data_IF_438528594431
#
_entry.id   IF_438528594431
#
_cell.length_a   1.000
_cell.length_b   1.000
_cell.length_c   1.000
_cell.angle_alpha   90.00
_cell.angle_beta   90.00
_cell.angle_gamma   90.00
#
_symmetry.space_group_name_H-M   'P 1'
#
loop_
_entity.id
_entity.type
_entity.pdbx_description
1 polymer ?
#
# COMPACT_ATOMS: atom_id res chain seq x y z
N UNK A 1 -1.59 7.01 -27.73
CA UNK A 1 -0.79 6.38 -27.33
C UNK A 1 -0.65 6.59 -26.30
N UNK A 2 -1.11 6.15 -25.23
CA UNK A 2 -1.18 6.07 -23.90
C UNK A 2 0.02 6.07 -23.44
N UNK A 3 0.47 7.53 -22.44
CA UNK A 3 1.95 7.07 -21.88
C UNK A 3 1.57 6.42 -20.31
N UNK A 4 2.42 5.18 -20.33
CA UNK A 4 2.69 4.42 -19.16
C UNK A 4 3.08 5.22 -18.17
N UNK A 5 3.78 6.47 -17.92
CA UNK A 5 4.60 7.26 -16.82
C UNK A 5 4.47 8.50 -17.48
N UNK A 6 3.33 8.56 -16.27
CA UNK A 6 2.76 10.64 -16.40
C UNK A 6 3.80 11.18 -15.82
N UNK A 7 3.93 11.05 -14.80
CA UNK A 7 4.50 11.73 -13.86
C UNK A 7 3.69 11.95 -12.36
N UNK A 8 3.54 12.25 -11.44
CA UNK A 8 3.39 12.39 -10.05
C UNK A 8 2.06 13.13 -9.82
N UNK A 9 1.32 12.30 -9.32
CA UNK A 9 -0.18 12.45 -9.03
C UNK A 9 0.31 13.82 -8.39
N UNK A 10 -0.68 14.93 -8.02
CA UNK A 10 -0.84 15.86 -7.25
C UNK A 10 -0.70 15.22 -5.80
N UNK A 11 -0.64 16.05 -4.82
CA UNK A 11 -0.82 16.02 -3.03
C UNK A 11 -2.42 15.58 -3.06
N UNK A 12 -3.32 14.67 -2.66
CA UNK A 12 -4.03 14.35 -1.84
C UNK A 12 -4.36 14.77 -0.52
N UNK A 13 -3.26 14.76 -0.05
CA UNK A 13 -3.19 15.75 1.33
C UNK A 13 -3.23 16.96 1.54
N UNK A 14 -4.13 18.18 2.42
CA UNK A 14 -3.40 19.34 2.82
C UNK A 14 -2.10 19.23 3.16
N UNK A 15 -1.35 20.77 2.77
CA UNK A 15 -0.01 20.81 3.37
C UNK A 15 -0.06 21.14 5.09
N UNK A 16 0.76 20.15 5.56
CA UNK A 16 1.05 19.86 7.52
C UNK A 16 0.90 21.33 7.63
N UNK A 17 0.00 21.34 8.48
CA UNK A 17 -0.70 22.46 9.61
C UNK A 17 -1.58 23.49 8.67
N UNK A 18 -1.48 23.57 7.60
CA UNK A 18 -2.00 24.59 6.24
C UNK A 18 -3.36 25.35 7.17
N UNK A 19 -4.29 24.20 7.48
CA UNK A 19 -5.53 24.63 7.67
C UNK A 19 -6.15 24.46 9.20
N UNK A 20 -6.79 25.30 9.49
CA UNK A 20 -7.37 24.56 10.94
C UNK A 20 -7.78 23.14 11.65
N UNK A 21 -8.14 22.55 10.20
CA UNK A 21 -8.75 21.35 10.39
C UNK A 21 -7.49 20.66 10.48
N UNK A 22 -6.52 20.28 9.15
CA UNK A 22 -5.58 19.57 9.65
C UNK A 22 -4.66 20.12 11.27
N UNK A 23 -5.18 21.24 11.71
CA UNK A 23 -4.57 21.19 13.09
C UNK A 23 -5.14 20.93 14.39
N UNK A 24 -6.35 20.90 14.44
CA UNK A 24 -7.43 20.46 15.10
C UNK A 24 -7.26 18.42 15.19
N UNK A 25 -6.92 18.36 13.98
CA UNK A 25 -6.59 16.61 14.00
C UNK A 25 -5.38 16.79 15.03
N UNK A 26 -4.40 17.25 14.06
CA UNK A 26 -3.22 17.37 15.16
C UNK A 26 -2.64 17.38 16.40
N UNK A 27 -3.58 18.83 17.01
CA UNK A 27 -3.82 18.74 18.52
C UNK A 27 -4.59 18.10 18.77
N UNK A 28 -5.28 17.10 18.45
CA UNK A 28 -5.97 15.87 19.30
C UNK A 28 -5.16 14.76 19.60
N UNK A 29 -4.01 14.14 18.52
CA UNK A 29 -3.16 13.58 18.42
C UNK A 29 -1.92 14.02 19.33
N UNK A 30 -1.54 15.32 19.16
CA UNK A 30 -0.14 15.45 20.21
C UNK A 30 -0.69 15.64 21.84
N UNK A 31 -1.98 16.09 22.01
CA UNK A 31 -2.43 16.28 23.36
C UNK A 31 -2.31 14.41 24.14
N UNK A 32 -2.89 13.69 23.00
CA UNK A 32 -2.56 12.12 23.41
C UNK A 32 -1.57 11.84 23.80
N UNK A 33 -0.58 11.75 22.48
CA UNK A 33 0.73 11.47 23.19
C UNK A 33 1.69 12.74 23.53
N UNK A 34 1.63 13.52 24.47
CA UNK A 34 2.24 14.56 25.77
C UNK A 34 1.77 13.88 27.02
N UNK A 35 0.39 13.45 26.90
CA UNK A 35 0.20 12.48 28.49
C UNK A 35 0.30 11.08 28.45
N UNK A 36 1.47 10.74 27.02
CA UNK A 36 2.10 9.21 27.40
C UNK A 36 2.97 8.85 28.43
N UNK A 37 2.88 8.04 29.50
CA UNK A 37 4.20 7.95 30.33
C UNK A 37 5.54 6.52 30.33
N UNK A 38 5.91 6.45 31.07
CA UNK A 38 6.70 5.10 31.26
C UNK A 38 6.21 3.70 30.22
N UNK A 39 6.04 3.15 30.09
CA UNK A 39 6.20 1.80 29.18
C UNK A 39 5.26 2.16 27.50
N UNK A 40 4.14 2.92 27.61
CA UNK A 40 3.32 3.39 26.81
C UNK A 40 3.56 4.25 25.65
N UNK A 41 4.63 5.37 26.08
CA UNK A 41 4.95 6.11 26.04
C UNK A 41 6.65 5.39 25.13
N UNK A 42 7.20 4.96 25.29
CA UNK A 42 8.37 3.89 24.83
C UNK A 42 8.01 3.24 23.37
N UNK A 43 6.75 2.78 23.73
CA UNK A 43 6.08 1.51 22.90
C UNK A 43 5.36 2.77 21.41
N UNK A 44 4.76 3.59 21.66
CA UNK A 44 4.06 4.19 21.02
C UNK A 44 4.68 5.41 20.32
N UNK A 45 5.84 5.70 20.98
CA UNK A 45 6.94 6.80 20.17
C UNK A 45 7.57 6.25 18.90
N UNK A 46 7.73 4.89 18.77
CA UNK A 46 8.14 4.56 17.69
C UNK A 46 6.99 4.10 16.47
N UNK A 47 5.87 4.06 17.08
CA UNK A 47 4.94 3.68 15.99
C UNK A 47 4.75 4.79 15.40
N UNK A 48 4.64 4.91 13.55
CA UNK A 48 4.15 5.70 12.45
C UNK A 48 3.04 5.59 12.71
N UNK A 49 2.21 6.83 12.59
CA UNK A 49 0.75 6.50 12.18
C UNK A 49 0.65 8.11 11.43
N UNK A 50 -0.63 7.59 10.35
CA UNK A 50 -0.92 8.49 9.50
C UNK A 50 -2.71 8.72 9.37
N UNK A 51 -3.50 9.61 9.80
CA UNK A 51 -4.97 9.55 10.02
C UNK A 51 -5.41 10.88 9.18
N UNK A 52 -6.06 10.64 7.70
CA UNK A 52 -6.74 11.18 6.76
C UNK A 52 -8.12 11.06 6.53
N UNK A 53 -8.70 12.55 6.99
CA UNK A 53 -10.21 12.53 7.15
C UNK A 53 -10.80 12.57 5.76
N UNK A 54 -11.86 11.66 5.29
CA UNK A 54 -12.24 11.42 4.15
C UNK A 54 -13.54 11.88 3.78
N UNK A 55 -13.42 13.32 3.12
CA UNK A 55 -14.64 14.20 2.99
C UNK A 55 -14.61 14.16 1.26
N UNK A 56 -16.67 14.06 0.92
CA UNK A 56 -17.13 13.95 -0.58
C UNK A 56 -16.62 15.63 -0.85
N UNK A 57 -15.94 15.54 -1.94
CA UNK A 57 -16.28 16.67 -3.32
C UNK A 57 -15.02 17.59 -2.82
N UNK A 58 -14.08 17.10 -1.87
CA UNK A 58 -12.80 17.81 -1.59
C UNK A 58 -11.20 17.06 -2.05
N UNK A 59 -10.49 17.60 -3.01
CA UNK A 59 -9.81 16.69 -4.07
C UNK A 59 -8.00 17.24 -2.80
N UNK A 60 -8.43 17.23 -1.56
CA UNK A 60 -7.37 17.39 -0.46
C UNK A 60 -7.78 17.39 0.78
N UNK A 61 -7.52 16.19 1.50
CA UNK A 61 -7.90 15.96 2.58
C UNK A 61 -7.13 16.58 4.08
N UNK A 62 -7.94 16.85 4.89
CA UNK A 62 -7.17 16.86 5.95
C UNK A 62 -6.97 15.72 6.77
N UNK A 63 -5.36 16.14 7.25
CA UNK A 63 -4.72 14.90 8.02
C UNK A 63 -3.70 15.29 9.36
N UNK A 64 -3.47 14.24 10.07
CA UNK A 64 -2.53 14.15 10.77
C UNK A 64 -1.39 12.92 11.11
N UNK A 65 -0.22 13.22 11.77
CA UNK A 65 0.24 12.11 11.34
C UNK A 65 1.33 12.27 13.20
N UNK A 66 2.22 11.17 12.84
CA UNK A 66 3.06 11.11 14.06
C UNK A 66 4.23 10.57 13.67
N UNK A 67 5.27 10.87 13.28
CA UNK A 67 6.87 10.16 12.78
C UNK A 67 6.19 9.42 11.41
N UNK A 68 5.26 10.37 10.70
CA UNK A 68 4.74 10.06 9.12
C UNK A 68 5.98 9.55 8.30
N UNK A 69 6.55 10.32 8.19
CA UNK A 69 8.07 10.42 7.11
C UNK A 69 9.05 9.60 7.39
N UNK A 70 8.98 8.61 8.74
CA UNK A 70 9.97 7.95 8.68
C UNK A 70 9.74 6.89 7.66
N UNK A 71 11.09 6.34 7.26
CA UNK A 71 10.47 4.63 6.73
C UNK A 71 10.95 3.64 8.05
N UNK A 72 9.80 3.09 7.63
CA UNK A 72 10.10 1.64 8.43
C UNK A 72 9.57 0.58 7.52
N UNK A 73 10.46 -0.81 7.84
CA UNK A 73 9.92 -2.02 7.29
C UNK A 73 8.54 -2.45 7.51
N UNK A 74 8.07 -2.52 6.70
CA UNK A 74 6.54 -2.51 6.53
C UNK A 74 5.89 -3.85 6.52
N UNK A 75 7.10 -4.90 6.48
CA UNK A 75 6.60 -6.65 6.38
C UNK A 75 5.40 -6.45 5.05
N UNK A 76 4.15 -7.16 5.63
CA UNK A 76 3.54 -7.24 4.27
C UNK A 76 2.61 -6.43 3.82
N UNK A 77 2.59 -5.42 5.06
CA UNK A 77 1.79 -4.33 4.28
C UNK A 77 2.34 -3.72 2.86
N UNK A 78 3.78 -3.77 2.30
CA UNK A 78 4.14 -3.34 0.85
C UNK A 78 3.65 -3.81 -0.21
N UNK A 79 3.29 -5.37 0.43
CA UNK A 79 2.19 -5.74 -0.96
C UNK A 79 1.02 -5.31 -1.69
N UNK A 80 0.77 -4.40 -1.17
CA UNK A 80 -0.07 -2.97 -1.31
C UNK A 80 0.12 -2.42 -3.11
N UNK A 81 1.97 -2.17 -2.86
CA UNK A 81 2.16 -2.03 -4.06
C UNK A 81 2.37 -2.39 -5.46
N UNK A 82 2.74 -4.00 -5.10
CA UNK A 82 2.48 -4.97 -6.08
C UNK A 82 0.39 -5.03 -6.29
N UNK A 83 -0.03 -4.98 -5.93
CA UNK A 83 -1.46 -4.80 -6.60
C UNK A 83 -1.70 -3.63 -7.08
N UNK A 84 -1.46 -2.46 -6.73
CA UNK A 84 -1.38 -0.93 -7.44
C UNK A 84 -0.56 -1.74 -8.87
N UNK A 85 0.46 -1.78 -9.14
CA UNK A 85 0.99 -2.00 -10.27
C UNK A 85 0.41 -2.92 -11.15
N UNK A 86 0.00 -4.38 -10.40
CA UNK A 86 -0.67 -4.87 -11.10
C UNK A 86 -2.22 -4.52 -11.95
N UNK A 87 -2.50 -3.64 -10.95
CA UNK A 87 -3.75 -3.24 -11.67
C UNK A 87 -3.12 -1.92 -13.03
N UNK A 88 -2.63 -1.15 -12.20
CA UNK A 88 -1.82 -0.32 -13.24
C UNK A 88 -1.93 -0.41 -14.89
N UNK A 89 -1.18 -1.96 -14.99
CA UNK A 89 -0.62 -2.45 -15.63
C UNK A 89 -1.77 -3.05 -16.63
N UNK A 90 -2.80 -3.79 -15.92
CA UNK A 90 -4.38 -4.25 -16.53
C UNK A 90 -4.86 -3.03 -17.55
N UNK A 91 -4.73 -1.59 -16.75
CA UNK A 91 -5.84 -0.12 -16.99
C UNK A 91 -5.32 0.19 -18.32
N UNK A 92 -3.57 0.44 -18.30
CA UNK A 92 -3.34 0.67 -19.53
C UNK A 92 -3.21 -0.26 -20.87
N UNK A 93 -3.26 -1.64 -20.11
CA UNK A 93 -3.01 -2.58 -21.30
C UNK A 93 -4.66 -2.85 -22.35
N UNK A 94 -5.55 -2.55 -21.27
CA UNK A 94 -6.67 -2.05 -21.79
C UNK A 94 -6.79 -1.21 -22.46
N UNK A 95 -5.87 0.00 -21.99
CA UNK A 95 -5.93 1.08 -23.21
C UNK A 95 -5.69 0.76 -24.65
N UNK A 96 -4.13 0.15 -24.05
CA UNK A 96 -3.66 -0.16 -25.93
C UNK A 96 -4.69 -1.46 -26.44
N UNK A 97 -5.48 -1.99 -25.80
CA UNK A 97 -6.45 -3.02 -26.57
C UNK A 97 -7.68 -2.07 -27.15
N UNK A 98 -8.03 -0.87 -26.97
CA UNK A 98 -8.87 0.12 -26.96
C UNK A 98 -8.56 1.02 -28.57
N UNK A 99 -7.09 1.63 -28.26
CA UNK A 99 -6.19 2.34 -29.08
C UNK A 99 -6.00 1.60 -30.60
N UNK A 100 -5.50 0.64 -30.00
CA UNK A 100 -5.05 -0.38 -31.62
C UNK A 100 -5.76 -1.04 -31.75
N UNK A 101 -6.73 -1.66 -31.44
CA UNK A 101 -7.93 -2.61 -32.13
C UNK A 101 -6.86 -3.91 -32.23
N UNK A 102 -6.53 -4.81 -31.52
CA UNK A 102 -5.87 -6.06 -32.14
C UNK A 102 -6.45 -7.01 -32.57
N UNK A 103 -6.37 -7.60 -33.57
CA UNK A 103 -6.74 -9.06 -34.09
C UNK A 103 -7.05 -9.97 -33.14
N UNK A 104 -6.31 -10.41 -32.74
CA UNK A 104 -6.35 -11.96 -31.80
C UNK A 104 -5.76 -11.23 -30.65
N UNK A 105 -6.25 -11.75 -29.61
CA UNK A 105 -5.42 -11.89 -28.23
C UNK A 105 -3.30 -12.24 -28.32
N UNK A 106 -2.89 -12.69 -29.52
CA UNK A 106 -1.76 -12.89 -29.27
C UNK A 106 -1.25 -11.41 -29.82
N UNK A 107 -1.94 -10.66 -31.01
CA UNK A 107 -1.38 -9.23 -31.33
C UNK A 107 -1.82 -8.27 -30.52
N UNK A 108 -2.87 -8.41 -29.30
CA UNK A 108 -2.74 -7.55 -28.13
C UNK A 108 -1.43 -7.70 -27.37
N UNK A 109 -0.76 -8.98 -27.25
CA UNK A 109 0.71 -8.90 -26.16
C UNK A 109 1.41 -8.79 -26.93
N UNK A 110 1.49 -8.84 -28.30
CA UNK A 110 2.71 -7.52 -29.06
C UNK A 110 2.52 -6.59 -28.74
N UNK A 111 1.34 -5.59 -29.21
CA UNK A 111 0.63 -4.18 -28.93
C UNK A 111 1.37 -3.69 -27.14
N UNK A 112 1.21 -4.52 -26.66
CA UNK A 112 1.63 -4.31 -24.87
C UNK A 112 2.84 -3.85 -24.91
N UNK A 113 3.77 -5.47 -25.34
CA UNK A 113 5.17 -5.54 -25.55
C UNK A 113 5.44 -4.12 -25.63
N UNK A 114 5.39 -4.18 -27.50
CA UNK A 114 5.63 -2.67 -27.67
C UNK A 114 5.40 -1.44 -27.06
N UNK A 115 4.18 -1.25 -26.25
CA UNK A 115 4.03 0.05 -25.96
C UNK A 115 4.78 -0.10 -24.66
N UNK A 116 5.33 -1.16 -23.77
CA UNK A 116 5.57 -1.06 -22.62
C UNK A 116 7.11 -1.01 -22.36
N UNK A 117 7.46 -2.03 -22.70
CA UNK A 117 8.51 -2.65 -22.90
C UNK A 117 9.88 -1.53 -22.93
N UNK A 118 10.08 -0.60 -23.75
CA UNK A 118 11.11 0.73 -23.72
C UNK A 118 10.57 2.13 -22.46
N UNK A 119 9.28 1.71 -22.58
CA UNK A 119 9.28 3.24 -21.58
C UNK A 119 9.36 2.82 -19.68
N UNK A 120 9.07 1.13 -19.70
CA UNK A 120 9.65 0.70 -18.30
C UNK A 120 11.10 0.28 -18.19
N UNK A 121 11.73 -0.23 -19.26
CA UNK A 121 13.21 -0.08 -19.29
C UNK A 121 13.90 1.11 -18.86
N UNK A 122 13.11 2.59 -19.27
CA UNK A 122 13.66 3.37 -19.32
C UNK A 122 13.69 4.31 -17.52
N UNK A 123 12.60 3.73 -17.41
CA UNK A 123 12.34 4.42 -15.64
C UNK A 123 12.68 3.66 -14.87
N UNK A 124 12.77 2.66 -14.77
CA UNK A 124 13.52 1.53 -13.85
C UNK A 124 14.88 2.23 -13.01
N UNK A 125 14.34 2.20 -11.46
CA UNK A 125 15.39 2.93 -10.49
C UNK A 125 16.94 2.54 -10.87
N UNK A 126 17.81 3.30 -11.17
CA UNK A 126 19.62 2.71 -10.86
C UNK A 126 19.88 1.80 -10.36
N UNK A 127 19.33 1.36 -8.96
CA UNK A 127 19.10 0.93 -7.99
C UNK A 127 18.98 -0.94 -8.02
N UNK A 128 17.81 -0.40 -8.83
CA UNK A 128 16.95 -1.94 -9.31
C UNK A 128 17.74 -2.25 -10.53
N UNK A 129 18.40 -1.31 -11.72
CA UNK A 129 19.11 -1.87 -12.68
C UNK A 129 20.67 -2.13 -11.86
N UNK A 130 20.97 -2.06 -10.99
CA UNK A 130 22.26 -2.37 -10.66
C UNK A 130 22.56 -3.44 -10.28
N UNK A 131 21.59 -4.46 -9.89
CA UNK A 131 21.34 -5.60 -8.98
C UNK A 131 20.76 -6.14 -10.21
N UNK A 132 19.95 -6.33 -10.79
CA UNK A 132 18.96 -7.13 -11.98
C UNK A 132 19.52 -6.70 -13.74
N UNK A 133 20.46 -5.68 -13.59
CA UNK A 133 20.74 -5.15 -15.23
C UNK A 133 19.22 -4.34 -16.11
N UNK A 134 19.05 -4.49 -17.46
CA UNK A 134 18.70 -3.75 -17.43
C UNK A 134 16.74 -4.34 -18.44
N UNK A 135 17.07 -5.73 -18.24
CA UNK A 135 16.18 -6.55 -19.27
C UNK A 135 15.73 -7.90 -18.68
N UNK A 136 14.60 -8.49 -18.69
CA UNK A 136 14.23 -9.84 -18.10
C UNK A 136 13.15 -9.58 -17.27
N UNK A 137 13.00 -10.66 -16.97
CA UNK A 137 11.54 -10.62 -15.92
C UNK A 137 11.94 -9.75 -14.87
N UNK A 138 12.85 -9.77 -14.66
CA UNK A 138 12.84 -8.56 -12.58
C UNK A 138 12.75 -7.55 -13.08
N UNK A 139 12.52 -6.82 -14.71
CA UNK A 139 12.39 -5.40 -15.18
C UNK A 139 11.19 -5.11 -15.47
N UNK A 140 10.52 -5.82 -16.58
CA UNK A 140 9.30 -6.03 -17.55
C UNK A 140 8.35 -6.92 -16.79
N UNK A 141 7.35 -6.74 -16.82
CA UNK A 141 6.17 -7.25 -16.63
C UNK A 141 6.35 -8.69 -17.34
N UNK A 142 5.79 -9.75 -16.53
CA UNK A 142 5.42 -11.17 -17.58
C UNK A 142 4.05 -10.87 -18.11
N UNK A 143 3.88 -10.51 -18.87
CA UNK A 143 2.62 -9.65 -19.17
C UNK A 143 1.53 -11.09 -19.26
N UNK A 144 1.31 -12.51 -19.92
CA UNK A 144 0.65 -13.25 -19.54
C UNK A 144 0.33 -13.94 -18.92
N UNK A 145 1.31 -13.94 -18.05
CA UNK A 145 1.24 -14.30 -16.55
C UNK A 145 0.11 -12.84 -15.28
N UNK A 146 0.72 -12.14 -15.64
CA UNK A 146 -0.74 -11.41 -14.86
C UNK A 146 -1.92 -11.07 -15.98
N UNK A 147 -2.16 -11.13 -16.95
CA UNK A 147 -3.16 -10.56 -18.15
C UNK A 147 -3.61 -11.79 -18.79
N UNK A 148 -5.02 -11.36 -18.82
CA UNK A 148 -5.81 -12.70 -19.78
C UNK A 148 -6.47 -11.54 -20.70
N UNK A 149 -6.38 -11.74 -22.41
CA UNK A 149 -7.52 -11.11 -23.48
C UNK A 149 -8.91 -12.24 -23.02
N UNK A 150 -9.93 -11.22 -22.72
CA UNK A 150 -11.06 -11.86 -22.98
C UNK A 150 -11.68 -11.59 -24.67
N UNK A 151 -11.58 -12.47 -25.37
CA UNK A 151 -11.94 -12.72 -26.62
C UNK A 151 -13.66 -13.05 -26.88
N UNK A 152 -14.39 -12.67 -28.31
CA UNK A 152 -15.45 -12.69 -28.73
C UNK A 152 -15.79 -13.98 -29.49
N UNK A 153 -16.33 -14.30 -29.78
CA UNK A 153 -16.68 -15.69 -31.11
C UNK A 153 -15.44 -16.20 -32.63
N UNK A 154 -15.32 -14.45 -32.76
CA UNK A 154 -14.09 -14.30 -33.61
C UNK A 154 -12.78 -14.90 -33.45
N UNK A 155 -12.48 -14.51 -31.67
CA UNK A 155 -11.16 -14.37 -31.28
C UNK A 155 -10.57 -13.19 -31.44
N UNK A 156 -11.25 -12.33 -31.02
CA UNK A 156 -10.68 -10.83 -31.23
C UNK A 156 -11.18 -10.00 -29.52
N UNK A 157 -9.94 -9.38 -29.04
CA UNK A 157 -10.11 -8.77 -27.75
C UNK A 157 -11.47 -7.63 -27.32
N UNK A 158 -11.91 -8.12 -26.54
CA UNK A 158 -12.73 -7.13 -26.34
C UNK A 158 -13.21 -6.60 -24.57
N UNK A 159 -11.42 -7.15 -24.33
CA UNK A 159 -11.57 -6.88 -22.79
C UNK A 159 -9.78 -7.19 -22.10
N UNK A 160 -9.36 -6.70 -21.13
CA UNK A 160 -8.04 -6.83 -20.82
C UNK A 160 -8.38 -7.27 -19.37
N UNK A 161 -8.49 -9.10 -18.67
CA UNK A 161 -8.41 -8.98 -17.24
C UNK A 161 -7.41 -9.34 -16.28
N UNK A 162 -7.48 -10.15 -15.40
CA UNK A 162 -6.38 -10.70 -14.84
C UNK A 162 -6.57 -12.47 -15.44
N UNK A 163 -5.33 -12.96 -15.59
CA UNK A 163 -5.24 -14.12 -15.88
C UNK A 163 -5.87 -14.60 -14.31
N UNK A 164 -6.66 -15.97 -14.42
CA UNK A 164 -7.04 -16.47 -13.58
C UNK A 164 -5.96 -17.00 -12.16
N UNK A 165 -5.05 -17.33 -12.89
CA UNK A 165 -3.71 -17.70 -11.96
C UNK A 165 -3.68 -16.38 -11.26
N UNK A 166 -3.20 -15.75 -11.15
CA UNK A 166 -3.10 -14.30 -11.04
C UNK A 166 -3.63 -13.39 -10.31
N UNK A 167 -5.24 -14.11 -10.46
CA UNK A 167 -6.28 -13.71 -9.60
C UNK A 167 -5.95 -14.80 -8.28
N UNK A 168 -6.23 -15.37 -8.02
CA UNK A 168 -5.85 -16.52 -7.28
C UNK A 168 -4.54 -16.21 -6.43
N UNK A 169 -3.57 -15.97 -6.86
CA UNK A 169 -2.38 -15.26 -6.53
C UNK A 169 -2.48 -14.00 -5.54
N UNK A 170 -3.06 -13.39 -5.99
CA UNK A 170 -3.39 -11.92 -5.57
C UNK A 170 -4.58 -11.85 -4.29
N UNK A 171 -5.30 -13.22 -4.54
CA UNK A 171 -6.36 -13.34 -2.92
C UNK A 171 -5.34 -13.91 -1.91
N UNK A 172 -4.46 -14.98 -2.54
CA UNK A 172 -3.24 -15.22 -1.62
C UNK A 172 -2.35 -13.92 -0.94
N UNK A 173 -1.82 -13.24 -1.81
CA UNK A 173 -0.64 -12.05 -1.59
C UNK A 173 -1.80 -11.51 -0.74
N UNK A 174 -3.33 -10.78 -0.75
CA UNK A 174 -3.61 -9.46 0.10
C UNK A 174 -4.78 -10.28 1.28
N UNK A 175 -5.60 -11.50 0.51
CA UNK A 175 -6.50 -12.11 1.89
C UNK A 175 -5.76 -12.81 2.71
N UNK A 176 -4.80 -13.82 2.46
CA UNK A 176 -4.51 -15.00 3.08
C UNK A 176 -2.66 -14.98 3.59
N UNK A 177 -2.34 -13.60 3.04
CA UNK A 177 -0.92 -13.01 3.84
C UNK A 177 0.38 -14.35 3.43
N UNK A 178 0.01 -15.08 2.29
CA UNK A 178 0.43 -16.42 1.49
C UNK A 178 2.03 -15.44 1.31
N UNK A 179 3.02 -15.84 1.23
CA UNK A 179 4.18 -15.53 0.97
C UNK A 179 4.63 -15.83 -0.76
N UNK A 180 4.36 -17.26 -0.98
CA UNK A 180 4.00 -17.18 -2.60
C UNK A 180 3.13 -16.77 -3.97
N UNK A 181 1.85 -16.82 -2.84
CA UNK A 181 1.27 -15.73 -3.70
C UNK A 181 1.51 -14.26 -4.08
N UNK A 182 2.17 -13.90 -3.14
CA UNK A 182 3.20 -12.55 -3.06
C UNK A 182 3.97 -12.64 -4.27
N UNK A 183 4.52 -13.42 -4.05
CA UNK A 183 6.32 -14.18 -4.82
C UNK A 183 5.63 -14.07 -6.44
N UNK A 184 4.11 -14.74 -6.61
CA UNK A 184 4.02 -14.88 -7.95
C UNK A 184 3.39 -13.30 -8.45
N UNK A 185 2.60 -12.52 -7.20
CA UNK A 185 2.04 -11.70 -7.79
C UNK A 185 3.53 -10.58 -8.20
N UNK A 186 4.72 -10.66 -7.39
CA UNK A 186 5.74 -9.97 -7.96
C UNK A 186 6.74 -10.03 -8.66
N UNK A 187 6.79 -11.49 -8.86
CA UNK A 187 6.75 -11.73 -10.14
C UNK A 187 6.42 -11.45 -11.50
N UNK A 188 5.60 -11.51 -11.38
CA UNK A 188 4.30 -11.35 -12.81
C UNK A 188 4.55 -10.11 -13.19
N UNK A 189 4.59 -8.66 -11.70
CA UNK A 189 4.50 -7.61 -12.10
C UNK A 189 6.03 -6.58 -11.99
N UNK A 190 6.97 -7.42 -11.76
CA UNK A 190 8.09 -7.11 -12.08
C UNK A 190 8.70 -6.31 -10.97
N UNK A 191 9.92 -6.08 -10.45
CA UNK A 191 10.78 -5.40 -9.27
C UNK A 191 11.00 -3.41 -9.93
N UNK A 192 11.48 -3.70 -11.78
CA UNK A 192 11.38 -2.66 -12.40
C UNK A 192 9.99 -1.75 -12.67
N UNK A 193 9.00 -2.45 -12.78
CA UNK A 193 7.91 -1.78 -13.40
C UNK A 193 7.08 -1.55 -11.93
N UNK A 194 7.17 -1.82 -10.54
CA UNK A 194 6.76 -1.65 -9.48
C UNK A 194 7.02 -0.52 -9.35
N UNK A 195 8.72 -0.23 -9.03
CA UNK A 195 9.30 0.72 -7.98
C UNK A 195 9.55 1.51 -9.35
N UNK A 196 9.47 1.28 -10.53
CA UNK A 196 9.67 3.00 -11.48
C UNK A 196 8.19 3.15 -11.33
N UNK A 197 7.25 2.63 -11.69
CA UNK A 197 5.76 3.31 -11.24
C UNK A 197 5.37 3.76 -10.20
N UNK A 198 5.98 3.51 -8.94
CA UNK A 198 6.28 4.06 -8.06
C UNK A 198 6.74 5.29 -7.94
N UNK A 199 8.53 6.02 -8.12
CA UNK A 199 9.00 7.19 -8.56
C UNK A 199 7.92 7.77 -9.75
N UNK A 200 7.60 7.48 -10.38
CA UNK A 200 6.77 8.22 -12.07
C UNK A 200 5.49 8.82 -10.81
N UNK A 201 5.14 8.05 -9.92
CA UNK A 201 3.64 8.57 -9.43
C UNK A 201 3.80 9.15 -8.10
N UNK A 202 5.07 9.40 -7.99
CA UNK A 202 5.24 10.63 -6.13
C UNK A 202 5.16 9.57 -5.33
N UNK A 203 4.77 7.97 -5.31
CA UNK A 203 4.90 7.23 -4.41
C UNK A 203 6.07 6.76 -3.35
N UNK A 204 7.31 7.08 -4.14
CA UNK A 204 8.63 6.81 -3.96
C UNK A 204 10.07 7.99 -4.59
N UNK A 205 10.16 8.60 -3.52
CA UNK A 205 11.32 9.96 -3.79
C UNK A 205 12.50 9.03 -3.61
N UNK A 206 13.41 8.65 -5.28
CA UNK A 206 14.93 8.13 -4.99
C UNK A 206 15.61 9.16 -4.42
N UNK A 207 15.76 10.34 -4.27
CA UNK A 207 17.13 11.06 -3.44
C UNK A 207 17.14 10.74 -1.72
N UNK A 208 16.10 10.69 -1.48
CA UNK A 208 16.00 10.30 -0.02
C UNK A 208 15.56 8.68 0.09
N UNK A 209 15.90 8.19 -0.57
CA UNK A 209 14.94 6.76 -0.76
C UNK A 209 14.11 6.39 0.45
N UNK A 210 12.97 7.09 -0.14
CA UNK A 210 11.76 7.33 1.17
C UNK A 210 10.49 7.21 0.54
N UNK A 211 9.95 6.92 1.02
CA UNK A 211 8.34 6.43 0.15
C UNK A 211 7.99 4.61 0.18
N UNK A 212 7.10 4.50 -0.81
CA UNK A 212 6.83 3.02 -0.48
C UNK A 212 7.73 2.12 -1.84
N UNK A 213 8.49 1.39 -1.01
CA UNK A 213 9.23 0.61 -1.92
C UNK A 213 9.76 -0.76 -1.41
N UNK A 214 8.89 -2.16 -2.63
CA UNK A 214 9.10 -3.67 -3.09
C UNK A 214 9.91 -4.07 -3.25
N UNK A 215 10.84 -4.79 -3.30
CA UNK A 215 12.20 -5.14 -4.24
C UNK A 215 12.87 -6.28 -3.30
N UNK A 216 11.84 -7.31 -2.75
CA UNK A 216 12.15 -8.64 -2.33
C UNK A 216 10.64 -9.89 -2.33
N UNK A 217 10.92 -10.64 -2.88
CA UNK A 217 9.99 -11.35 -3.29
C UNK A 217 9.63 -12.21 -2.23
N UNK A 218 9.55 -12.41 -0.62
CA UNK A 218 8.97 -13.24 0.28
C UNK A 218 9.56 -14.44 0.10
N UNK A 219 10.42 -14.63 -0.58
CA UNK A 219 10.92 -16.29 -1.08
C UNK A 219 12.12 -16.21 -1.15
N UNK A 220 12.91 -15.14 -1.05
CA UNK A 220 14.43 -15.45 -1.45
C UNK A 220 14.96 -16.25 -3.10
N UNK A 221 13.35 -15.65 -3.84
CA UNK A 221 14.22 -16.88 -5.46
C UNK A 221 14.83 -15.38 -5.87
N UNK A 222 14.57 -13.57 -6.09
CA UNK A 222 15.58 -12.84 -6.35
C UNK A 222 16.03 -12.27 -5.46
N UNK A 223 17.50 -11.96 -5.87
CA UNK A 223 18.24 -11.06 -5.09
C UNK A 223 17.71 -9.91 -4.79
N UNK A 224 17.07 -9.64 -3.15
CA UNK A 224 16.46 -8.37 -2.85
C UNK A 224 17.54 -7.36 -3.28
N UNK A 225 16.88 -5.84 -3.50
CA UNK A 225 17.29 -4.36 -3.37
C UNK A 225 17.06 -3.68 -2.27
N UNK A 226 17.57 -3.37 -1.57
CA UNK A 226 16.71 -2.86 -0.05
C UNK A 226 16.87 -1.15 0.09
N UNK A 227 16.54 -0.80 0.42
CA UNK A 227 17.05 0.84 0.88
C UNK A 227 17.03 0.95 2.79
N UNK A 228 17.44 2.00 3.10
CA UNK A 228 17.42 2.61 4.47
C UNK A 228 15.92 2.40 5.45
N UNK A 229 16.17 2.17 6.42
CA UNK A 229 15.07 1.69 7.16
C UNK A 229 15.11 2.19 8.61
N UNK A 230 14.27 3.18 9.61
CA UNK A 230 14.83 3.33 10.29
C UNK A 230 14.33 1.94 12.14
N UNK A 231 13.71 1.03 11.29
CA UNK A 231 13.87 0.17 12.45
C UNK A 231 14.25 -1.46 12.67
N UNK A 232 14.87 -1.40 11.23
CA UNK A 232 15.92 -2.28 10.71
C UNK A 232 16.49 -2.37 9.92
N UNK A 233 17.40 -1.37 9.61
CA UNK A 233 18.82 -1.02 8.88
C UNK A 233 18.20 -0.95 6.77
N UNK A 234 19.13 -1.69 6.24
CA UNK A 234 18.55 -2.33 5.73
C UNK A 234 17.28 -3.12 4.92
N UNK A 235 16.80 -2.64 4.22
CA UNK A 235 15.30 -4.00 4.39
C UNK A 235 15.06 -3.92 2.32
N UNK A 236 14.40 -4.68 1.94
CA UNK A 236 13.17 -4.75 0.38
C UNK A 236 12.10 -4.48 0.44
N UNK A 237 11.44 -4.31 1.69
CA UNK A 237 9.95 -4.05 2.05
C UNK A 237 9.49 -2.39 3.00
N UNK A 238 9.80 -1.26 2.70
CA UNK A 238 9.67 -0.59 3.26
C UNK A 238 8.78 0.66 2.49
N UNK A 239 8.20 1.37 3.31
CA UNK A 239 6.78 2.47 3.64
C UNK A 239 7.38 3.37 4.53
N UNK A 240 7.08 5.20 4.19
CA UNK A 240 5.88 5.50 5.53
C UNK A 240 5.08 5.43 5.69
N UNK A 241 4.34 6.19 6.51
CA UNK A 241 2.73 5.94 7.28
C UNK A 241 2.39 6.85 5.98
N UNK A 242 2.94 8.37 5.77
CA UNK A 242 2.42 9.35 4.71
C UNK A 242 2.00 8.68 3.37
N UNK A 243 2.82 8.04 2.84
CA UNK A 243 3.08 7.83 1.16
C UNK A 243 2.21 6.35 1.07
N UNK A 244 1.85 5.47 2.38
CA UNK A 244 0.93 4.54 2.06
C UNK A 244 -0.33 5.22 2.64
N UNK A 245 -0.65 6.29 3.28
CA UNK A 245 -1.80 6.79 3.12
C UNK A 245 -2.45 7.55 1.81
N UNK A 246 -1.41 8.12 1.49
CA UNK A 246 -1.92 9.18 0.20
C UNK A 246 -2.60 7.99 -0.76
N UNK A 247 -1.71 6.43 -0.82
CA UNK A 247 -1.91 5.35 -1.97
C UNK A 247 -3.12 5.24 -1.54
N UNK A 248 -3.63 4.39 0.03
CA UNK A 248 -4.88 4.09 0.10
C UNK A 248 -6.27 5.26 0.00
N UNK A 249 -5.75 6.44 0.28
CA UNK A 249 -6.94 7.64 0.11
C UNK A 249 -6.90 7.65 -1.73
N UNK A 250 -5.95 7.95 -2.46
CA UNK A 250 -6.23 7.76 -3.85
C UNK A 250 -7.41 6.07 -4.16
N UNK A 251 -6.55 5.28 -3.64
CA UNK A 251 -7.59 4.43 -3.78
C UNK A 251 -8.83 4.45 -3.63
N UNK A 252 -9.49 4.72 -2.26
CA UNK A 252 -10.87 5.60 -1.82
C UNK A 252 -11.73 5.91 -2.73
N UNK A 253 -10.42 7.45 -2.85
CA UNK A 253 -11.57 8.48 -4.11
C UNK A 253 -11.63 7.65 -5.03
N UNK A 254 -10.95 6.70 -5.74
CA UNK A 254 -10.92 6.50 -7.16
C UNK A 254 -10.27 7.66 -8.10
N UNK A 255 -9.38 8.32 -7.94
CA UNK A 255 -8.41 9.01 -7.94
C UNK A 255 -6.82 8.56 -8.69
N UNK A 256 -6.72 7.27 -8.46
CA UNK A 256 -5.69 6.43 -9.48
C UNK A 256 -5.91 6.86 -11.16
N UNK A 257 -4.94 6.60 -11.84
CA UNK A 257 -5.05 6.88 -13.24
C UNK A 257 -5.78 5.78 -13.50
N UNK A 258 -5.76 4.53 -13.32
CA UNK A 258 -6.73 3.39 -13.43
C UNK A 258 -8.22 3.39 -13.32
N UNK A 259 -8.44 4.56 -12.59
CA UNK A 259 -9.61 4.77 -12.19
C UNK A 259 -10.15 4.03 -11.28
N UNK A 260 -8.77 3.94 -9.80
CA UNK A 260 -9.32 3.12 -8.92
C UNK A 260 -10.41 1.82 -9.06
N UNK A 261 -10.13 0.76 -9.84
CA UNK A 261 -11.10 -0.34 -10.14
C UNK A 261 -11.84 -0.79 -8.99
N UNK A 262 -13.19 -0.46 -8.98
CA UNK A 262 -13.45 -1.53 -7.84
C UNK A 262 -13.50 -2.61 -6.85
N UNK A 263 -13.06 -3.65 -8.00
CA UNK A 263 -12.15 -4.20 -7.54
C UNK A 263 -10.96 -4.59 -6.63
N UNK A 264 -10.14 -3.80 -6.94
CA UNK A 264 -9.14 -3.08 -6.38
C UNK A 264 -9.19 -3.20 -4.84
N UNK A 265 -10.10 -2.08 -4.58
CA UNK A 265 -10.58 -1.83 -3.12
C UNK A 265 -11.40 -3.35 -2.51
N UNK A 266 -12.48 -3.34 -3.55
CA UNK A 266 -13.58 -4.06 -3.22
C UNK A 266 -12.26 -5.86 -2.29
N UNK A 267 -11.13 -5.80 -2.86
CA UNK A 267 -10.37 -7.31 -2.41
C UNK A 267 -9.95 -6.43 -0.72
N UNK A 268 -9.86 -5.10 -0.13
CA UNK A 268 -9.46 -4.84 0.77
C UNK A 268 -10.96 -5.19 2.03
N UNK A 269 -11.91 -4.64 1.30
CA UNK A 269 -13.05 -4.84 1.94
C UNK A 269 -13.20 -6.10 3.04
N UNK A 270 -14.09 -5.61 4.32
CA UNK A 270 -14.50 -6.75 5.44
C UNK A 270 -13.17 -6.36 6.36
N UNK A 271 -14.43 -5.85 7.67
CA UNK A 271 -13.45 -5.61 8.88
C UNK A 271 -12.75 -6.34 9.46
N UNK A 272 -13.08 -8.14 9.10
CA UNK A 272 -12.33 -9.30 9.80
C UNK A 272 -11.21 -9.75 9.89
N UNK A 273 -10.54 -8.77 9.24
CA UNK A 273 -9.04 -9.03 8.66
C UNK A 273 -7.52 -7.78 9.25
N UNK A 274 -8.47 -6.44 10.20
CA UNK A 274 -8.13 -5.45 10.87
C UNK A 274 -7.37 -6.16 11.93
N UNK A 275 -6.42 -5.94 12.35
CA UNK A 275 -6.01 -6.48 13.58
C UNK A 275 -6.67 -5.76 14.88
N UNK A 276 -7.79 -4.61 14.79
CA UNK A 276 -8.28 -4.05 15.91
C UNK A 276 -9.59 -4.93 15.95
N UNK A 277 -9.85 -5.90 14.89
CA UNK A 277 -11.46 -6.21 14.88
C UNK A 277 -10.75 -7.63 15.12
N UNK A 278 -10.02 -8.24 14.67
CA UNK A 278 -9.51 -9.82 15.31
C UNK A 278 -9.02 -9.87 16.29
N UNK A 279 -8.71 -8.79 17.21
CA UNK A 279 -8.19 -8.74 18.80
C UNK A 279 -9.36 -8.07 19.65
N UNK A 280 -10.70 -7.80 18.80
CA UNK A 280 -11.93 -6.77 19.22
C UNK A 280 -11.34 -5.99 20.33
N UNK A 281 -10.99 -4.71 20.11
CA UNK A 281 -10.30 -3.85 20.53
C UNK A 281 -11.54 -2.56 19.72
N UNK A 282 -11.68 -2.97 18.36
CA UNK A 282 -13.04 -2.04 17.84
C UNK A 282 -13.71 -3.39 17.42
N UNK A 283 -15.69 -3.39 18.52
CA UNK A 283 -16.58 -4.58 17.70
C UNK A 283 -17.26 -4.04 16.17
N UNK A 284 -17.62 -5.36 15.33
CA UNK A 284 -18.43 -4.62 14.31
C UNK A 284 -19.67 -4.53 14.95
N UNK A 285 -20.08 -4.53 16.53
CA UNK A 285 -21.21 -5.21 16.50
C UNK A 285 -21.98 -3.14 16.43
N UNK A 286 -23.69 -3.49 16.57
CA UNK A 286 -24.00 -1.88 16.92
C UNK A 286 -23.65 -1.13 18.02
N UNK A 287 -23.15 -0.43 18.31
CA UNK A 287 -23.19 0.73 19.26
C UNK A 287 -21.48 1.03 19.73
N UNK A 288 -20.55 0.79 18.46
CA UNK A 288 -18.98 0.88 18.63
C UNK A 288 -19.26 2.37 17.48
N UNK A 289 -18.59 2.89 17.83
CA UNK A 289 -18.29 4.24 17.40
C UNK A 289 -17.43 3.86 15.96
N UNK A 290 -16.24 3.47 15.81
CA UNK A 290 -15.46 3.31 14.89
C UNK A 290 -15.30 1.81 14.60
N UNK A 291 -14.89 1.63 13.10
CA UNK A 291 -15.38 0.24 12.81
C UNK A 291 -14.26 0.11 11.21
N UNK A 292 -13.47 -0.40 11.44
CA UNK A 292 -12.81 -0.44 10.06
C UNK A 292 -12.95 -1.66 8.86
N UNK A 293 -13.62 -0.61 7.79
CA UNK A 293 -14.19 -1.61 6.86
C UNK A 293 -13.50 -2.71 5.67
N UNK A 294 -11.98 -1.61 5.64
CA UNK A 294 -11.42 -1.87 4.51
C UNK A 294 -10.41 -2.39 5.35
N UNK A 295 -8.84 -3.37 5.16
CA UNK A 295 -7.83 -3.11 6.00
C UNK A 295 -6.63 -3.88 5.03
N UNK A 296 -5.42 -3.84 5.01
CA UNK A 296 -4.45 -4.63 4.98
C UNK A 296 -3.79 -4.39 5.99
N UNK A 297 -3.54 -5.65 6.89
CA UNK A 297 -2.46 -5.88 7.68
C UNK A 297 -0.61 -5.85 7.24
N UNK A 298 0.67 -5.70 7.90
CA UNK A 298 1.31 -6.11 7.59
C UNK A 298 1.98 -6.87 8.69
N UNK A 299 2.75 -8.17 9.03
CA UNK A 299 3.53 -8.79 9.53
C UNK A 299 4.69 -9.28 9.12
N UNK A 300 5.74 -9.04 10.02
CA UNK A 300 7.21 -9.63 9.87
C UNK A 300 8.38 -9.68 10.42
N UNK A 301 9.52 -10.42 10.68
CA UNK A 301 10.50 -10.54 11.57
C UNK A 301 11.28 -9.38 11.30
N UNK A 302 11.87 -9.04 12.41
CA UNK A 302 13.08 -7.95 12.26
C UNK A 302 13.92 -8.66 12.11
N UNK A 303 15.63 -7.77 11.88
CA UNK A 303 16.59 -8.41 12.20
C UNK A 303 16.34 -8.76 13.68
N UNK A 304 17.53 -9.55 13.85
CA UNK A 304 17.95 -9.82 15.41
C UNK A 304 18.91 -8.74 15.80
N UNK A 305 18.26 -8.29 17.13
CA UNK A 305 19.21 -7.34 17.87
C UNK A 305 20.48 -7.56 18.17
N UNK A 306 21.22 -6.57 19.07
CA UNK A 306 22.42 -7.04 19.59
C UNK A 306 22.80 -7.98 20.30
N UNK A 307 21.46 -8.29 20.84
CA UNK A 307 21.14 -9.73 22.21
C UNK A 307 20.54 -10.64 21.22
N UNK A 308 20.51 -10.87 20.12
CA UNK A 308 20.38 -11.58 19.36
C UNK A 308 18.96 -12.12 19.54
N UNK A 309 17.78 -11.30 19.51
CA UNK A 309 16.55 -11.42 19.93
C UNK A 309 15.98 -10.76 18.58
N UNK A 310 15.35 -12.06 17.83
CA UNK A 310 14.44 -11.00 16.98
C UNK A 310 12.93 -11.41 17.38
N UNK A 311 12.73 -9.45 16.89
CA UNK A 311 11.16 -9.28 17.37
C UNK A 311 10.50 -9.07 16.20
N UNK A 312 8.85 -8.97 16.06
CA UNK A 312 8.56 -8.63 14.40
C UNK A 312 7.70 -7.43 14.66
N UNK A 313 7.60 -6.77 13.61
CA UNK A 313 6.81 -5.49 13.85
C UNK A 313 5.10 -5.77 12.81
N UNK A 314 4.39 -5.20 13.58
CA UNK A 314 3.14 -4.97 13.35
C UNK A 314 2.72 -3.75 12.41
N UNK A 315 2.17 -3.61 11.02
CA UNK A 315 1.42 -2.82 10.64
C UNK A 315 0.05 -3.17 9.98
N UNK A 316 -0.55 -1.55 9.45
CA UNK A 316 -1.64 -1.66 9.24
C UNK A 316 -1.76 -0.37 8.28
N UNK A 317 -2.70 -0.33 7.40
CA UNK A 317 -3.79 0.88 6.46
C UNK A 317 -5.06 0.21 6.49
N UNK A 318 -6.08 0.85 6.79
CA UNK A 318 -7.44 0.64 6.60
C UNK A 318 -8.33 1.88 6.45
N UNK A 319 -9.49 1.73 6.16
CA UNK A 319 -10.46 2.55 6.39
C UNK A 319 -11.35 2.81 7.38
N UNK A 320 -11.32 3.30 8.24
CA UNK A 320 -11.97 3.69 9.06
C UNK A 320 -13.61 4.36 9.20
N UNK A 321 -14.45 3.84 9.43
CA UNK A 321 -15.64 4.02 9.75
C UNK A 321 -16.44 4.68 10.73
N UNK A 322 -16.53 6.33 11.02
CA UNK A 322 -17.04 6.81 12.14
C UNK A 322 -18.66 6.88 12.41
N UNK A 323 -19.15 5.80 13.13
CA UNK A 323 -20.46 5.22 12.51
C UNK A 323 -21.53 6.51 13.51
N UNK A 324 -20.67 7.41 14.37
CA UNK A 324 -21.64 8.33 14.63
C UNK A 324 -21.11 9.93 14.09
N UNK A 325 -20.35 10.20 13.64
CA UNK A 325 -20.66 11.22 12.32
C UNK A 325 -20.85 10.73 11.15
N UNK A 326 -20.93 9.42 11.17
CA UNK A 326 -20.98 8.91 9.66
C UNK A 326 -19.88 9.57 8.19
N UNK A 327 -18.89 9.14 9.04
CA UNK A 327 -17.21 9.76 8.01
C UNK A 327 -16.86 8.54 7.95
N UNK A 328 -15.72 8.84 6.50
CA UNK A 328 -14.86 7.56 6.52
C UNK A 328 -13.49 8.38 7.05
N UNK A 329 -12.04 7.77 7.55
CA UNK A 329 -10.92 7.91 7.51
C UNK A 329 -10.01 7.06 6.95
N UNK A 330 -8.59 7.31 6.11
CA UNK A 330 -7.78 6.38 5.86
C UNK A 330 -7.12 6.73 7.40
N UNK A 331 -6.85 5.35 7.81
CA UNK A 331 -5.46 5.23 9.06
C UNK A 331 -4.84 4.33 8.69
N UNK A 332 -3.11 4.86 8.53
CA UNK A 332 -2.41 4.08 8.19
C UNK A 332 -1.32 4.01 9.55
N UNK A 333 -0.80 2.97 9.89
CA UNK A 333 0.15 3.02 11.42
C UNK A 333 1.17 1.30 11.13
N UNK A 334 2.23 1.95 11.46
CA UNK A 334 3.29 0.88 11.10
C UNK A 334 4.34 1.08 12.32
N UNK A 335 5.22 0.03 12.53
CA UNK A 335 6.02 -0.51 13.42
C UNK A 335 5.38 -0.46 14.86
N UNK A 336 4.80 -1.10 15.29
CA UNK A 336 4.00 -2.08 16.51
C UNK A 336 5.04 -3.08 16.79
N UNK A 337 6.25 -3.01 17.09
CA UNK A 337 7.29 -3.73 17.48
C UNK A 337 6.48 -5.01 18.98
N UNK A 338 6.49 -6.38 18.43
CA UNK A 338 5.99 -7.25 19.39
C UNK A 338 6.82 -8.72 19.43
N UNK A 339 6.57 -9.12 20.41
CA UNK A 339 7.34 -10.56 20.09
C UNK A 339 7.34 -11.20 19.35
N UNK A 340 8.11 -12.23 18.84
CA UNK A 340 7.62 -13.44 17.90
C UNK A 340 7.52 -14.80 18.37
N UNK A 341 5.79 -14.12 18.77
CA UNK A 341 5.24 -15.17 19.58
C UNK A 341 3.77 -15.44 18.60
N UNK A 342 2.90 -16.45 18.59
CA UNK A 342 1.76 -17.04 18.57
C UNK A 342 0.55 -15.70 19.07
N UNK A 343 -0.18 -15.71 18.45
CA UNK A 343 -1.19 -15.18 19.18
C UNK A 343 -0.82 -13.38 19.14
N UNK A 344 -0.05 -13.26 19.01
CA UNK A 344 0.31 -10.99 18.40
C UNK A 344 0.05 -10.88 17.49
N UNK A 345 0.04 -9.25 17.20
CA UNK A 345 -0.34 -8.66 18.46
C UNK A 345 -1.27 -8.40 19.60
N UNK A 346 -1.07 -8.91 20.52
CA UNK A 346 -1.73 -9.00 22.01
C UNK A 346 -2.54 -7.49 22.04
N UNK A 347 -4.05 -7.20 22.31
CA UNK A 347 -5.03 -6.56 22.63
C UNK A 347 -4.63 -5.30 23.38
N UNK A 348 -3.88 -5.54 24.45
CA UNK A 348 -3.64 -4.04 25.02
C UNK A 348 -2.64 -2.77 24.17
N UNK A 349 -2.38 -3.75 23.33
CA UNK A 349 -0.56 -3.09 22.60
C UNK A 349 -1.71 -2.78 21.78
N UNK A 350 -2.85 -3.32 20.70
CA UNK A 350 -3.76 -2.62 20.21
C UNK A 350 -4.55 -1.41 20.48
N UNK A 351 -5.29 -1.78 21.61
CA UNK A 351 -5.96 -0.82 22.41
C UNK A 351 -5.10 1.28 22.19
N UNK A 352 -3.68 0.64 22.48
CA UNK A 352 -3.10 1.84 22.59
C UNK A 352 -3.03 2.67 21.33
N UNK A 353 -2.86 2.01 20.13
CA UNK A 353 -2.55 2.43 19.07
C UNK A 353 -4.05 2.93 18.78
N UNK A 354 -5.30 2.56 19.04
CA UNK A 354 -6.38 2.31 18.59
C UNK A 354 -7.05 3.85 19.35
N UNK A 355 -6.25 3.96 20.21
CA UNK A 355 -6.47 5.99 21.43
C UNK A 355 -5.62 6.51 20.53
N UNK A 356 -4.52 6.23 19.90
CA UNK A 356 -4.05 7.04 19.34
C UNK A 356 -4.68 8.01 17.59
N UNK A 357 -5.07 6.92 17.15
CA UNK A 357 -5.89 7.04 16.23
C UNK A 357 -7.54 7.89 16.50
N UNK A 358 -8.17 6.88 17.38
CA UNK A 358 -9.54 7.64 18.12
C UNK A 358 -9.20 9.40 18.58
N UNK A 359 -8.17 9.50 19.15
CA UNK A 359 -7.52 10.79 19.29
C UNK A 359 -7.45 12.19 18.27
N UNK A 360 -7.13 11.61 16.83
CA UNK A 360 -6.84 11.87 15.83
C UNK A 360 -8.56 12.06 15.03
N UNK A 361 -9.06 11.26 15.29
CA UNK A 361 -10.59 11.01 14.35
C UNK A 361 -11.35 12.13 15.19
N UNK A 362 -11.54 12.16 16.72
CA UNK A 362 -11.82 12.99 17.44
C UNK A 362 -11.84 14.45 17.32
N UNK A 363 -10.01 14.73 17.10
CA UNK A 363 -10.16 16.25 16.63
C UNK A 363 -10.01 16.60 15.41
N UNK A 364 -11.27 15.81 14.38
CA UNK A 364 -11.28 16.11 12.80
C UNK A 364 -12.92 17.12 13.72
N UNK A 365 -13.31 18.49 12.60
CA UNK A 365 -13.98 19.33 13.10
C UNK A 365 -14.12 19.54 11.38
N UNK A 366 -15.18 18.44 10.97
CA UNK A 366 -16.07 18.95 9.38
C UNK A 366 -16.42 20.52 9.21
N UNK A 367 -16.68 20.67 7.96
CA UNK A 367 -16.93 22.05 7.52
C UNK A 367 -18.62 22.04 7.52
#
# INVERSE_FOLDING_TARGET
MVELFTGAYGDNLQEEGAADRNRSMQNGLNTFLDGLSGADLGMLERTALTVVALEDGIDTHAWAGHRHQEVHYSASLVKLLAMYAAHTLRFFSETVRQEQHPATADDLFVAVDSAFTTPIKNHVPMKIKAVHGAAGAKIVPVYRTVLKAEVDSSGKPIAVVFAPGYVSDLERMLLHQENDGAAACIHGVAFGFMNGKSVDDGFFNLLDQRGIWLAGDYLGQWTPVPIPSTNDGLVAQATTAIDMARLFTRMFDGSLESGAPADLFHMLAGSGRSWFHDRGVWSTQPGQRLVATHSKVGIGPLKANSAGIVEQVVSEALIVHDRTRHMNFVVVWQNLKVPKEPGQPKRPALERVARMVESAVLGFVPT
#
